data_IF_277920245919
#
_entry.id   IF_277920245919
#
_cell.length_a   1.000
_cell.length_b   1.000
_cell.length_c   1.000
_cell.angle_alpha   90.00
_cell.angle_beta   90.00
_cell.angle_gamma   90.00
#
_symmetry.space_group_name_H-M   'P 1'
#
loop_
_entity.id
_entity.type
_entity.pdbx_description
1 polymer ?
#
# COMPACT_ATOMS: atom_id res chain seq x y z
N UNK A 1 26.84 -11.23 4.12
CA UNK A 1 25.79 -9.96 3.54
C UNK A 1 24.61 -9.48 4.51
N UNK A 2 24.29 -8.58 4.68
CA UNK A 2 23.45 -8.19 5.48
C UNK A 2 22.22 -8.24 5.40
N UNK A 3 21.13 -8.82 5.84
CA UNK A 3 19.58 -8.73 6.12
C UNK A 3 19.39 -7.43 6.77
N UNK A 4 19.11 -6.64 5.88
CA UNK A 4 18.73 -5.40 6.40
C UNK A 4 17.00 -5.98 6.78
N UNK A 5 17.38 -5.61 8.61
CA UNK A 5 15.99 -5.72 9.25
C UNK A 5 15.45 -4.24 9.26
N UNK A 6 14.50 -4.53 8.40
CA UNK A 6 13.29 -3.63 7.96
C UNK A 6 12.75 -3.74 9.21
N UNK A 7 12.96 -2.51 10.33
CA UNK A 7 12.26 -1.87 11.17
C UNK A 7 10.95 -1.55 11.24
N UNK A 8 9.87 -2.32 11.15
CA UNK A 8 8.27 -2.02 10.89
C UNK A 8 8.11 -1.05 12.12
N UNK A 9 8.84 0.57 11.61
CA UNK A 9 8.22 1.46 12.71
C UNK A 9 6.85 1.71 13.52
N UNK A 10 6.61 1.14 14.38
CA UNK A 10 5.27 0.92 14.91
C UNK A 10 4.17 2.56 14.48
N UNK A 11 3.15 2.25 13.68
CA UNK A 11 2.16 3.12 13.58
C UNK A 11 1.63 2.93 14.84
N UNK A 12 1.46 3.78 15.33
CA UNK A 12 0.72 4.48 16.94
C UNK A 12 -0.47 4.39 17.46
N UNK A 13 -1.37 3.14 16.28
CA UNK A 13 -2.71 2.90 16.46
C UNK A 13 -2.91 1.55 17.15
N UNK A 14 -3.06 1.55 18.85
CA UNK A 14 -2.90 0.29 19.58
C UNK A 14 -4.36 0.01 19.47
N UNK A 15 -4.89 -0.81 18.63
CA UNK A 15 -5.73 -1.43 18.32
C UNK A 15 -5.74 -2.51 20.29
N UNK A 16 -6.60 -3.11 21.08
CA UNK A 16 -6.38 -4.26 21.69
C UNK A 16 -6.26 -5.72 20.91
N UNK A 17 -4.92 -5.99 20.72
CA UNK A 17 -4.30 -6.81 20.03
C UNK A 17 -5.25 -8.25 20.35
N UNK A 18 -5.83 -8.90 19.32
CA UNK A 18 -5.74 -10.00 19.17
C UNK A 18 -4.38 -10.79 18.78
N UNK A 19 -3.59 -11.69 18.75
CA UNK A 19 -2.81 -12.10 18.35
C UNK A 19 -3.01 -13.31 17.38
N UNK A 20 -3.06 -13.31 16.30
CA UNK A 20 -3.85 -15.01 15.51
C UNK A 20 -2.69 -16.22 16.51
N UNK A 21 -3.51 -16.80 17.23
CA UNK A 21 -2.70 -18.03 18.00
C UNK A 21 -2.01 -19.01 16.79
N UNK A 22 -2.12 -18.68 15.60
CA UNK A 22 -2.28 -19.94 14.84
C UNK A 22 -1.67 -19.13 13.45
N UNK A 23 -0.80 -20.10 12.81
CA UNK A 23 -0.58 -19.96 11.35
C UNK A 23 -1.74 -20.30 10.55
N UNK A 24 -2.52 -20.93 11.12
CA UNK A 24 -3.50 -21.11 10.44
C UNK A 24 -4.59 -19.99 9.89
N UNK A 25 -4.90 -18.98 10.83
CA UNK A 25 -5.64 -18.39 10.96
C UNK A 25 -5.33 -17.27 10.04
N UNK A 26 -4.10 -17.66 10.01
CA UNK A 26 -3.26 -16.68 9.09
C UNK A 26 -3.40 -16.51 7.42
N UNK A 27 -3.34 -17.60 7.80
CA UNK A 27 -3.55 -18.83 6.15
C UNK A 27 -4.97 -18.83 5.58
N UNK A 28 -6.25 -18.79 6.83
CA UNK A 28 -7.21 -18.74 6.09
C UNK A 28 -7.76 -17.38 5.94
N UNK A 29 -6.80 -16.09 6.40
CA UNK A 29 -7.37 -14.62 5.94
C UNK A 29 -6.75 -14.67 4.84
N UNK A 30 -5.35 -14.93 4.47
CA UNK A 30 -4.88 -15.22 3.33
C UNK A 30 -5.92 -15.94 2.28
N UNK A 31 -6.39 -16.74 2.30
CA UNK A 31 -7.23 -17.89 1.34
C UNK A 31 -8.57 -16.64 1.10
N UNK A 32 -9.13 -16.37 2.13
CA UNK A 32 -10.30 -15.39 2.02
C UNK A 32 -10.42 -14.09 1.19
N UNK A 33 -8.61 -13.51 0.86
CA UNK A 33 -8.44 -12.09 0.76
C UNK A 33 -8.17 -12.31 -0.52
N UNK A 34 -7.15 -13.57 -1.31
CA UNK A 34 -6.26 -13.60 -2.00
C UNK A 34 -6.93 -13.11 -3.58
N UNK A 35 -8.26 -13.23 -4.04
CA UNK A 35 -8.94 -12.66 -5.20
C UNK A 35 -8.77 -11.53 -5.59
N UNK A 36 -9.09 -10.78 -4.23
CA UNK A 36 -9.33 -9.11 -3.98
C UNK A 36 -7.79 -8.66 -4.29
N UNK A 37 -6.62 -9.30 -3.71
CA UNK A 37 -5.30 -8.63 -3.37
C UNK A 37 -4.57 -8.91 -5.11
N UNK A 38 -5.13 -10.39 -5.67
CA UNK A 38 -4.60 -10.66 -7.05
C UNK A 38 -5.36 -9.24 -8.02
N UNK A 39 -6.59 -8.81 -8.03
CA UNK A 39 -7.27 -7.96 -8.29
C UNK A 39 -6.60 -6.84 -8.09
N UNK A 40 -6.19 -6.30 -7.45
CA UNK A 40 -5.87 -5.19 -6.99
C UNK A 40 -4.53 -5.25 -7.32
N UNK A 41 -3.41 -6.12 -7.37
CA UNK A 41 -2.29 -6.57 -8.01
C UNK A 41 -2.48 -6.23 -9.54
N UNK A 42 -3.33 -6.69 -9.95
CA UNK A 42 -3.85 -6.91 -11.49
C UNK A 42 -3.94 -5.41 -11.89
N UNK A 43 -4.78 -4.08 -10.99
CA UNK A 43 -4.92 -2.99 -11.50
C UNK A 43 -3.41 -2.11 -11.51
N UNK A 44 -3.30 -2.43 -10.50
CA UNK A 44 -1.29 -1.80 -10.04
C UNK A 44 -0.64 -2.32 -11.27
N UNK A 45 -0.66 -3.19 -12.00
CA UNK A 45 0.31 -3.99 -13.45
C UNK A 45 -0.25 -3.03 -14.90
N UNK A 46 -1.47 -2.85 -14.28
CA UNK A 46 -1.89 -2.43 -15.78
C UNK A 46 -0.92 -1.18 -16.38
N UNK A 47 -0.94 0.06 -15.45
CA UNK A 47 -0.19 0.97 -15.63
C UNK A 47 1.44 0.56 -15.60
N UNK A 48 2.14 -0.04 -15.50
CA UNK A 48 3.31 -0.76 -16.20
C UNK A 48 3.44 -2.06 -16.72
N UNK A 49 3.54 -1.80 -18.24
CA UNK A 49 3.78 -3.27 -18.73
C UNK A 49 5.18 -3.61 -18.58
N UNK A 50 6.33 -2.92 -18.29
CA UNK A 50 7.53 -3.24 -17.67
C UNK A 50 7.69 -3.99 -16.43
N UNK A 51 6.50 -4.06 -15.55
CA UNK A 51 6.77 -4.51 -14.42
C UNK A 51 7.25 -6.05 -14.14
N UNK A 52 7.95 -6.08 -12.98
CA UNK A 52 9.15 -7.38 -13.10
C UNK A 52 8.43 -8.32 -12.42
N UNK A 53 7.20 -7.88 -11.86
CA UNK A 53 6.41 -8.58 -10.66
C UNK A 53 5.25 -8.95 -11.61
N UNK A 54 4.59 -10.49 -11.93
CA UNK A 54 3.40 -10.64 -12.11
C UNK A 54 2.45 -9.99 -10.80
N UNK A 55 0.96 -10.47 -10.82
CA UNK A 55 -0.29 -10.26 -10.08
C UNK A 55 0.10 -10.82 -9.07
N UNK A 56 0.23 -11.70 -9.48
CA UNK A 56 0.29 -13.00 -8.65
C UNK A 56 1.76 -13.51 -7.98
N UNK A 57 2.48 -13.09 -8.53
CA UNK A 57 3.89 -12.65 -7.82
C UNK A 57 3.82 -11.74 -6.82
N UNK A 58 3.27 -10.36 -7.02
CA UNK A 58 3.53 -10.08 -5.96
C UNK A 58 2.16 -10.30 -4.90
N UNK A 59 1.61 -10.70 -5.02
CA UNK A 59 0.64 -11.14 -3.52
C UNK A 59 1.16 -12.21 -2.89
N UNK A 60 2.14 -13.25 -3.30
CA UNK A 60 2.78 -14.38 -3.07
C UNK A 60 4.00 -14.00 -2.67
N UNK A 61 4.63 -13.13 -2.90
CA UNK A 61 6.05 -12.13 -1.86
C UNK A 61 5.47 -11.25 -1.31
N UNK A 62 4.33 -11.03 -1.35
CA UNK A 62 3.96 -10.17 0.15
C UNK A 62 3.18 -10.96 1.28
N UNK A 63 2.48 -12.17 0.79
CA UNK A 63 2.52 -13.30 1.92
C UNK A 63 4.14 -13.89 2.49
N UNK A 64 4.86 -13.63 2.07
CA UNK A 64 5.91 -14.53 2.40
C UNK A 64 6.55 -13.64 3.25
N UNK A 65 6.78 -12.45 2.70
CA UNK A 65 7.17 -11.15 3.92
C UNK A 65 6.42 -11.00 5.18
N UNK A 66 4.91 -10.85 4.86
CA UNK A 66 4.16 -11.10 5.91
C UNK A 66 4.73 -12.21 6.92
N UNK A 67 4.39 -13.54 6.53
CA UNK A 67 4.67 -14.92 7.19
C UNK A 67 6.10 -15.05 7.76
N UNK A 68 6.62 -14.53 7.53
CA UNK A 68 8.25 -14.62 8.30
C UNK A 68 8.16 -13.35 8.97
N UNK A 69 7.38 -12.40 9.79
CA UNK A 69 7.07 -11.52 10.39
C UNK A 69 7.11 -12.10 11.48
N UNK A 70 7.97 -12.27 12.83
CA UNK A 70 7.39 -12.44 14.22
C UNK A 70 5.92 -11.69 14.97
N UNK A 71 5.94 -10.50 14.20
CA UNK A 71 5.06 -9.88 15.38
C UNK A 71 3.54 -9.37 14.12
N UNK A 72 3.42 -9.95 13.43
CA UNK A 72 2.02 -10.30 12.71
C UNK A 72 1.04 -10.91 13.52
N UNK A 73 0.25 -9.71 13.88
CA UNK A 73 -0.93 -10.44 14.48
C UNK A 73 -2.28 -9.61 13.84
N UNK A 74 -2.66 -10.42 12.45
CA UNK A 74 -3.76 -10.05 12.09
C UNK A 74 -5.15 -10.48 12.93
N UNK A 75 -6.00 -9.64 13.47
CA UNK A 75 -7.04 -9.49 14.42
C UNK A 75 -8.46 -9.56 13.16
N UNK A 76 -8.43 -9.12 11.98
CA UNK A 76 -9.55 -9.21 11.05
C UNK A 76 -9.01 -9.01 9.87
N UNK A 77 -10.03 -9.40 9.04
CA UNK A 77 -9.80 -9.44 7.38
C UNK A 77 -9.34 -8.22 6.91
N UNK A 78 -9.96 -7.17 7.50
CA UNK A 78 -9.82 -5.40 7.30
C UNK A 78 -8.53 -5.36 7.58
N UNK A 79 -8.10 -5.62 9.23
CA UNK A 79 -6.38 -5.64 9.24
C UNK A 79 -5.59 -6.14 8.48
N UNK A 80 -5.68 -7.41 8.46
CA UNK A 80 -5.16 -8.27 7.05
C UNK A 80 -5.06 -7.72 6.09
N UNK A 81 -5.67 -7.10 5.39
CA UNK A 81 -5.95 -6.49 4.21
C UNK A 81 -4.72 -4.75 4.18
N UNK A 82 -4.67 -4.31 5.59
CA UNK A 82 -3.76 -2.94 5.42
C UNK A 82 -2.45 -3.45 5.87
N UNK A 83 -2.04 -4.69 6.52
CA UNK A 83 -1.12 -5.28 6.33
C UNK A 83 -0.66 -5.61 4.93
N UNK A 84 -1.01 -6.55 4.39
CA UNK A 84 -0.83 -6.80 2.60
C UNK A 84 -0.71 -5.68 1.69
N UNK A 85 -1.47 -4.57 1.66
CA UNK A 85 -1.19 -3.30 1.20
C UNK A 85 0.05 -2.66 1.64
N UNK A 86 0.13 -2.90 3.01
CA UNK A 86 1.90 -2.25 3.38
C UNK A 86 2.98 -3.28 2.73
N UNK A 87 3.13 -4.60 2.91
CA UNK A 87 3.96 -5.67 1.81
C UNK A 87 3.85 -4.95 0.43
N UNK A 88 2.80 -5.14 -0.18
CA UNK A 88 2.81 -5.01 -1.34
C UNK A 88 3.44 -3.77 -1.95
N UNK A 89 3.10 -2.49 -1.50
CA UNK A 89 3.70 -0.88 -0.99
C UNK A 89 5.04 -1.09 -1.30
N UNK A 90 5.25 -2.23 -0.37
CA UNK A 90 7.18 -2.22 -0.54
C UNK A 90 7.85 -2.56 -1.41
N UNK A 91 6.91 -3.84 -1.94
CA UNK A 91 7.78 -4.43 -2.96
C UNK A 91 7.51 -4.00 -3.65
N UNK A 92 6.46 -3.12 -4.49
CA UNK A 92 6.71 -2.09 -5.50
C UNK A 92 7.55 -1.44 -5.63
N UNK A 93 8.04 -0.36 -4.39
CA UNK A 93 8.94 0.72 -4.27
C UNK A 93 10.41 0.39 -4.27
N UNK A 94 10.75 -1.46 -3.99
CA UNK A 94 11.71 -2.28 -4.11
C UNK A 94 11.90 -2.45 -5.15
N UNK A 95 10.84 -2.95 -6.28
CA UNK A 95 10.95 -3.06 -7.54
C UNK A 95 11.37 -1.83 -8.06
N UNK A 96 10.69 -0.91 -8.42
CA UNK A 96 11.00 0.41 -8.78
C UNK A 96 12.30 0.69 -8.57
N UNK A 97 12.25 1.52 -7.23
CA UNK A 97 14.11 1.19 -7.08
C UNK A 97 15.39 0.15 -7.44
N UNK A 98 15.39 -0.78 -7.66
CA UNK A 98 15.87 -1.78 -8.46
C UNK A 98 16.15 -1.12 -10.50
N UNK A 99 14.91 -0.96 -10.68
CA UNK A 99 14.69 -0.68 -12.16
C UNK A 99 15.50 0.41 -12.12
N UNK A 100 15.38 1.76 -11.82
CA UNK A 100 15.26 3.12 -11.86
C UNK A 100 17.11 2.93 -11.59
N UNK A 101 17.90 2.04 -10.44
CA UNK A 101 19.08 1.71 -10.65
C UNK A 101 19.83 1.21 -11.79
N UNK A 102 19.46 0.56 -12.82
CA UNK A 102 19.53 0.03 -14.21
C UNK A 102 19.52 1.44 -15.12
N UNK A 103 18.70 2.22 -15.04
CA UNK A 103 18.53 3.36 -16.10
C UNK A 103 18.89 4.44 -15.71
N UNK A 104 20.25 4.75 -15.37
CA UNK A 104 20.57 5.84 -15.48
C UNK A 104 20.63 6.80 -16.83
N UNK A 105 19.76 8.05 -16.57
CA UNK A 105 19.76 9.05 -17.20
C UNK A 105 18.29 9.34 -18.20
N UNK A 106 16.98 9.40 -18.51
CA UNK A 106 16.06 9.73 -18.55
C UNK A 106 15.26 10.75 -17.61
N UNK A 107 15.37 12.29 -17.81
CA UNK A 107 14.60 13.31 -16.64
C UNK A 107 13.22 13.42 -17.27
N UNK A 108 12.59 12.85 -17.12
CA UNK A 108 11.35 13.15 -17.70
C UNK A 108 10.29 13.38 -16.81
N UNK A 109 9.31 14.50 -17.29
CA UNK A 109 8.55 15.49 -15.91
C UNK A 109 7.89 14.58 -15.39
N UNK A 110 7.27 13.98 -13.91
CA UNK A 110 6.08 13.25 -13.66
C UNK A 110 5.03 13.68 -13.54
N UNK A 111 4.63 13.94 -14.75
CA UNK A 111 2.84 14.21 -14.29
C UNK A 111 1.95 13.67 -14.15
N UNK A 112 1.80 13.14 -12.50
CA UNK A 112 0.86 12.44 -11.89
C UNK A 112 -0.75 12.76 -12.35
N UNK A 113 -1.54 12.53 -12.71
CA UNK A 113 -2.74 12.88 -12.13
C UNK A 113 -3.29 11.86 -11.35
N UNK A 114 -3.33 12.93 -10.59
CA UNK A 114 -4.17 11.70 -8.89
C UNK A 114 -5.60 11.41 -9.19
N UNK A 115 -5.97 11.72 -9.99
CA UNK A 115 -7.46 11.75 -10.16
C UNK A 115 -7.61 10.41 -11.16
N UNK A 116 -7.17 10.11 -12.17
CA UNK A 116 -6.91 9.33 -13.25
C UNK A 116 -6.07 8.00 -12.51
N UNK A 117 -5.48 8.30 -11.42
CA UNK A 117 -4.11 7.63 -10.61
C UNK A 117 -5.09 6.52 -9.91
N UNK A 118 -6.07 7.24 -9.43
CA UNK A 118 -7.11 6.30 -8.60
C UNK A 118 -8.03 5.32 -9.69
N UNK A 119 -8.22 5.85 -10.90
CA UNK A 119 -8.68 4.93 -11.42
C UNK A 119 -7.89 4.17 -12.49
N UNK A 120 -6.48 4.76 -12.52
CA UNK A 120 -5.39 4.05 -13.61
C UNK A 120 -4.06 4.08 -12.37
N UNK A 121 -4.10 3.02 -11.72
CA UNK A 121 -3.11 3.03 -11.09
C UNK A 121 -1.57 3.45 -11.46
N UNK A 122 -0.36 3.94 -10.77
CA UNK A 122 1.07 4.63 -11.47
C UNK A 122 1.50 3.40 -12.37
N UNK A 123 1.49 4.54 -13.73
CA UNK A 123 2.10 4.00 -14.69
C UNK A 123 3.47 3.50 -15.12
N UNK A 124 4.02 3.74 -14.01
CA UNK A 124 5.78 3.69 -13.70
C UNK A 124 6.50 4.11 -12.78
N UNK A 125 7.84 3.05 -12.57
CA UNK A 125 8.65 2.86 -11.43
C UNK A 125 8.88 4.55 -10.96
N UNK A 126 9.09 5.45 -11.50
CA UNK A 126 9.02 6.89 -11.20
C UNK A 126 7.91 7.39 -10.22
N UNK A 127 6.27 7.24 -10.60
CA UNK A 127 5.65 7.61 -10.45
C UNK A 127 4.83 6.88 -8.90
N UNK A 128 5.64 5.86 -9.04
CA UNK A 128 5.33 4.63 -7.77
C UNK A 128 6.22 5.25 -6.76
N UNK A 129 7.46 5.71 -6.95
CA UNK A 129 8.74 6.01 -5.81
C UNK A 129 8.34 7.87 -5.11
N UNK A 130 7.59 8.49 -6.38
CA UNK A 130 6.83 9.60 -6.15
C UNK A 130 5.58 9.52 -5.55
N UNK A 131 5.15 8.74 -5.39
CA UNK A 131 3.74 8.71 -4.63
C UNK A 131 4.15 7.43 -3.40
N UNK A 132 5.33 7.02 -3.16
CA UNK A 132 5.79 6.16 -2.01
C UNK A 132 6.07 7.75 -0.92
N UNK A 133 7.09 8.34 -1.35
CA UNK A 133 7.24 9.83 -1.07
C UNK A 133 6.61 10.69 -0.06
N UNK A 134 5.51 11.23 -1.68
CA UNK A 134 4.56 12.02 -0.56
C UNK A 134 3.47 11.00 0.61
N UNK A 135 3.25 9.86 0.33
CA UNK A 135 3.12 9.11 1.74
C UNK A 135 3.17 9.02 2.72
N UNK A 136 5.14 8.66 2.68
CA UNK A 136 5.59 8.83 4.01
C UNK A 136 5.93 10.60 4.62
N UNK A 137 5.50 11.53 3.77
CA UNK A 137 5.08 12.59 3.95
C UNK A 137 4.08 12.84 4.57
N UNK A 138 2.73 12.54 4.06
CA UNK A 138 1.84 12.22 4.51
C UNK A 138 1.16 11.71 6.09
N UNK A 139 2.23 10.46 6.16
CA UNK A 139 2.12 9.94 7.82
C UNK A 139 2.77 10.90 8.39
N UNK A 140 3.54 11.88 8.27
CA UNK A 140 4.22 12.47 8.77
C UNK A 140 3.11 13.63 9.63
N UNK A 141 2.77 13.85 8.35
CA UNK A 141 1.12 15.28 9.05
C UNK A 141 0.33 14.70 9.39
N UNK A 142 -0.48 13.57 8.47
CA UNK A 142 -1.64 12.84 9.23
C UNK A 142 -1.25 11.70 9.18
N UNK A 143 -1.29 10.83 9.84
CA UNK A 143 -0.92 9.65 9.89
C UNK A 143 -2.20 8.79 9.79
N UNK A 144 -3.54 9.05 9.96
CA UNK A 144 -4.68 8.36 9.59
C UNK A 144 -5.05 8.53 7.92
N UNK A 145 -4.75 9.66 7.22
CA UNK A 145 -5.16 10.17 5.94
C UNK A 145 -4.26 9.36 5.38
N UNK A 146 -2.86 9.21 6.17
CA UNK A 146 -1.94 7.97 5.20
C UNK A 146 -2.45 6.62 5.41
N UNK A 147 -2.66 6.04 5.90
CA UNK A 147 -3.49 4.68 6.51
C UNK A 147 -4.98 4.50 5.59
N UNK A 148 -5.97 5.65 5.59
CA UNK A 148 -6.71 5.69 4.94
C UNK A 148 -6.44 5.80 3.04
N UNK A 149 -5.47 6.44 2.95
CA UNK A 149 -4.85 6.40 1.70
C UNK A 149 -4.18 4.58 1.10
N UNK A 150 -3.20 4.38 1.87
CA UNK A 150 -2.57 3.15 1.60
C UNK A 150 -3.29 2.34 1.99
N UNK A 151 -4.58 1.84 2.48
CA UNK A 151 -5.62 1.06 2.97
C UNK A 151 -6.71 0.95 1.02
N UNK A 152 -6.74 2.11 0.69
CA UNK A 152 -7.88 2.17 -0.03
C UNK A 152 -7.18 2.00 -1.46
N UNK A 153 -6.05 2.62 -1.60
CA UNK A 153 -4.72 2.33 -2.67
C UNK A 153 -4.30 0.97 -2.95
N UNK A 154 -3.80 0.76 -1.97
CA UNK A 154 -2.76 -1.09 -2.08
C UNK A 154 -3.88 -1.96 -1.40
N UNK A 155 -4.79 -1.96 -0.64
CA UNK A 155 -5.35 -2.46 -0.18
C UNK A 155 -6.62 -2.89 -0.46
N UNK A 156 -7.49 -1.88 -1.52
CA UNK A 156 -8.77 -2.10 -2.44
C UNK A 156 -9.84 -1.87 -1.17
N UNK A 157 -9.57 -1.26 0.03
CA UNK A 157 -10.71 -0.85 1.13
C UNK A 157 -11.38 -0.01 0.56
N UNK A 158 -13.19 -0.32 0.66
CA UNK A 158 -13.74 0.42 0.40
C UNK A 158 -14.35 1.55 1.19
N UNK A 159 -15.27 2.44 1.34
CA UNK A 159 -15.63 3.40 1.94
C UNK A 159 -15.69 2.79 3.84
N UNK A 160 -17.11 1.99 3.56
CA UNK A 160 -17.38 1.06 4.80
C UNK A 160 -16.15 0.41 5.04
N UNK A 161 -15.30 -0.44 4.89
CA UNK A 161 -14.30 -1.32 5.23
C UNK A 161 -13.04 -0.11 5.53
N UNK A 162 -13.32 1.36 5.32
CA UNK A 162 -12.17 2.24 5.35
C UNK A 162 -12.48 2.92 6.95
N UNK A 163 -13.83 2.93 7.45
CA UNK A 163 -14.72 3.77 8.24
C UNK A 163 -14.30 2.60 8.96
N UNK A 164 -14.97 1.45 9.26
CA UNK A 164 -14.86 0.25 10.16
C UNK A 164 -13.08 0.12 10.86
N UNK A 165 -12.15 0.21 9.72
CA UNK A 165 -10.54 -0.24 10.14
C UNK A 165 -10.33 0.97 10.94
N UNK A 166 -10.65 2.28 10.73
CA UNK A 166 -10.00 3.47 11.18
C UNK A 166 -11.38 3.95 12.47
N UNK A 167 -11.92 2.99 12.46
CA UNK A 167 -13.27 3.49 13.52
C UNK A 167 -13.83 5.05 13.48
N UNK A 168 -14.06 5.55 12.46
CA UNK A 168 -14.46 7.36 12.05
C UNK A 168 -15.90 7.08 11.00
N UNK A 169 -16.42 7.57 11.16
CA UNK A 169 -17.89 7.86 10.19
C UNK A 169 -17.62 8.02 8.86
N UNK A 170 -18.42 7.13 8.29
CA UNK A 170 -18.35 7.76 6.20
C UNK A 170 -18.02 8.82 5.50
N UNK A 171 -18.78 9.47 6.54
CA UNK A 171 -18.80 10.68 6.67
C UNK A 171 -17.10 11.53 6.74
N UNK A 172 -16.98 11.22 7.64
CA UNK A 172 -15.60 11.49 7.95
C UNK A 172 -14.56 11.04 6.44
N UNK A 173 -14.41 10.09 6.47
CA UNK A 173 -13.50 9.40 5.43
C UNK A 173 -14.05 9.80 4.05
N UNK A 174 -15.16 10.06 3.58
CA UNK A 174 -15.20 11.29 2.62
C UNK A 174 -14.57 12.30 2.50
N UNK A 175 -14.93 13.33 3.93
CA UNK A 175 -14.15 14.11 3.85
C UNK A 175 -12.71 14.49 4.01
N UNK A 176 -11.86 13.14 4.95
CA UNK A 176 -10.47 13.25 4.62
C UNK A 176 -10.00 12.49 3.62
N UNK A 177 -10.28 11.66 2.94
CA UNK A 177 -10.17 11.27 1.34
C UNK A 177 -9.86 12.62 0.44
N UNK A 178 -11.37 13.69 0.17
CA UNK A 178 -10.80 14.50 -0.77
C UNK A 178 -9.33 15.29 0.65
N UNK A 179 -9.65 15.36 1.18
CA UNK A 179 -8.11 16.72 1.63
C UNK A 179 -6.82 15.71 1.28
N UNK A 180 -6.91 14.22 1.62
CA UNK A 180 -5.59 13.70 0.90
C UNK A 180 -5.31 13.95 -0.01
N UNK A 181 -6.37 13.74 -1.43
CA UNK A 181 -6.30 13.30 -2.80
C UNK A 181 -5.86 14.79 -2.98
N UNK A 182 -6.02 16.10 -2.62
CA UNK A 182 -6.07 17.50 -3.07
C UNK A 182 -4.58 17.69 -2.75
N UNK A 183 -3.94 17.49 -1.40
CA UNK A 183 -2.75 17.58 -0.98
C UNK A 183 -1.51 16.64 -1.50
N UNK A 184 -2.10 15.41 -1.85
CA UNK A 184 -1.18 14.38 -2.71
C UNK A 184 -1.05 15.07 -4.39
N UNK A 185 -2.08 15.05 -4.63
CA UNK A 185 -2.43 15.64 -5.99
C UNK A 185 -1.25 17.13 -6.24
N UNK A 186 -0.94 17.96 -5.14
CA UNK A 186 -0.47 19.07 -5.13
C UNK A 186 1.35 18.79 -5.28
N UNK A 187 1.35 17.71 -4.22
CA UNK A 187 2.89 17.33 -3.77
C UNK A 187 3.26 16.37 -4.67
N UNK A 188 2.63 15.54 -5.66
CA UNK A 188 3.21 15.32 -6.59
C UNK A 188 2.82 16.08 -8.43
N UNK A 189 2.76 17.02 -8.17
CA UNK A 189 3.42 18.12 -9.01
C UNK A 189 4.40 19.10 -9.01
N UNK A 190 5.07 18.99 -7.87
CA UNK A 190 6.31 19.89 -7.21
C UNK A 190 7.48 19.15 -8.29
N UNK A 191 8.34 19.82 -8.78
CA UNK A 191 8.89 19.58 -9.40
C UNK A 191 10.48 19.21 -8.71
#
# INVERSE_FOLDING_TARGET
MAAQNLRLTPDNFEEPGFVPESREALDQLFSATYEELRRLASSVRRGDPSATLSPTALVNEAWLKMAGSPQIGATSRLHFKRIAARAMRQLLVEAARRRNAGKRGSGAEITVNFDEALQKTPSGSREVLALNVALDELARMNPRQAVMVGGRFFGGLDIPETASLLNISEATVLRDWRAAKAWLAHELRRP
#
